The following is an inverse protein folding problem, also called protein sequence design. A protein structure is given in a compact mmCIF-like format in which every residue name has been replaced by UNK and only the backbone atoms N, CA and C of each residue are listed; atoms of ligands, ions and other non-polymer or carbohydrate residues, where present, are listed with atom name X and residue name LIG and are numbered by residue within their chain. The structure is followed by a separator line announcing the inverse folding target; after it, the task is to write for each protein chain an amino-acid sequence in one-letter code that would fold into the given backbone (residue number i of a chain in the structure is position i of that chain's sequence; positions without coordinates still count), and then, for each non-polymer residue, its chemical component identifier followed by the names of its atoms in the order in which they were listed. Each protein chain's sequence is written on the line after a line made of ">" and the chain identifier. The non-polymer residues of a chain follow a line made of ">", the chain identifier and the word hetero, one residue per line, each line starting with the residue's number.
data_IF_570498747645
#
_entry.id   IF_570498747645
#
_cell.length_a   1.000
_cell.length_b   1.000
_cell.length_c   1.000
_cell.angle_alpha   90.00
_cell.angle_beta   90.00
_cell.angle_gamma   90.00
#
_symmetry.space_group_name_H-M   'P 1'
#
loop_
_entity.id
_entity.type
_entity.pdbx_description
1 polymer ?
#
# COMPACT_ATOMS: atom_id res chain seq x y z
N UNK A 1 -8.47 -0.59 0.85
CA UNK A 1 -9.15 0.40 1.93
C UNK A 1 -9.10 -1.19 2.95
N UNK A 2 -8.83 -1.30 4.17
CA UNK A 2 -9.22 -2.41 5.19
C UNK A 2 -10.35 -2.36 5.31
N UNK A 3 -10.83 -3.76 6.29
CA UNK A 3 -12.05 -4.22 6.41
C UNK A 3 -12.80 -3.35 6.94
N UNK A 4 -12.58 -2.08 8.29
CA UNK A 4 -13.18 -1.28 9.54
C UNK A 4 -12.93 -0.05 8.82
N UNK A 5 -12.27 0.13 7.73
CA UNK A 5 -11.81 1.40 7.00
C UNK A 5 -11.07 2.41 7.95
N UNK A 6 -10.54 1.68 9.14
CA UNK A 6 -9.53 2.06 9.80
C UNK A 6 -7.99 2.48 8.51
N UNK A 7 -8.09 1.65 7.99
CA UNK A 7 -6.74 1.78 7.60
C UNK A 7 -6.83 1.87 5.73
N UNK A 8 -6.09 3.03 5.51
CA UNK A 8 -5.93 3.05 3.83
C UNK A 8 -4.71 2.15 3.30
N UNK A 9 -5.10 1.72 2.31
CA UNK A 9 -3.78 1.08 1.47
C UNK A 9 -3.72 1.89 0.17
N UNK A 10 -2.62 2.83 -0.01
CA UNK A 10 -2.14 3.64 -1.29
C UNK A 10 -0.96 2.96 -2.07
N UNK A 11 -0.76 3.23 -3.25
CA UNK A 11 -0.10 2.73 -4.45
C UNK A 11 0.49 3.49 -5.09
N UNK A 12 1.54 3.91 -5.53
CA UNK A 12 2.54 5.22 -5.90
C UNK A 12 3.59 4.54 -7.01
N UNK A 13 2.98 4.60 -8.35
CA UNK A 13 3.77 4.26 -9.64
C UNK A 13 4.32 5.42 -10.59
N UNK A 14 6.02 5.14 -10.94
CA UNK A 14 6.08 6.20 -11.92
C UNK A 14 6.56 5.48 -13.75
N UNK A 15 5.55 4.70 -13.89
CA UNK A 15 4.75 4.05 -14.83
C UNK A 15 3.09 4.16 -15.49
N UNK A 16 3.06 3.47 -16.02
CA UNK A 16 1.54 3.55 -16.59
C UNK A 16 0.94 2.41 -15.74
N UNK A 17 -0.26 2.94 -15.43
CA UNK A 17 -1.51 2.23 -14.10
C UNK A 17 -1.57 0.61 -14.79
N UNK A 18 -0.87 -0.15 -14.60
CA UNK A 18 -0.55 -1.61 -14.84
C UNK A 18 -0.07 -2.56 -13.29
N UNK A 19 -1.22 -3.61 -13.37
CA UNK A 19 -1.32 -4.07 -12.09
C UNK A 19 -0.18 -5.34 -11.77
N UNK A 20 0.25 -5.64 -13.37
CA UNK A 20 0.55 -6.69 -12.94
C UNK A 20 2.34 -6.44 -13.82
N UNK A 21 2.88 -5.69 -14.24
CA UNK A 21 3.90 -5.11 -15.11
C UNK A 21 4.78 -4.02 -14.11
N UNK A 22 4.01 -3.38 -13.61
CA UNK A 22 4.45 -1.89 -13.05
C UNK A 22 4.60 -2.05 -11.63
N UNK A 23 5.77 -1.93 -11.16
CA UNK A 23 6.43 -1.45 -9.89
C UNK A 23 5.66 -0.69 -8.84
N UNK A 24 5.49 -0.56 -7.53
CA UNK A 24 4.42 0.59 -6.99
C UNK A 24 5.46 0.79 -5.71
N UNK A 25 5.33 1.68 -5.35
CA UNK A 25 5.78 1.78 -3.24
C UNK A 25 4.06 2.14 -2.70
N UNK A 26 4.11 1.42 -2.25
CA UNK A 26 3.15 1.08 -1.31
C UNK A 26 3.31 1.51 0.31
N UNK A 27 2.17 1.79 0.45
CA UNK A 27 2.09 2.15 1.70
C UNK A 27 0.78 1.92 2.68
N UNK A 28 0.91 1.38 3.98
CA UNK A 28 -0.37 1.41 4.92
C UNK A 28 -0.18 2.78 5.47
N UNK A 29 -1.83 3.63 5.61
CA UNK A 29 -1.71 4.61 6.03
C UNK A 29 -3.04 4.85 7.13
N UNK A 30 -2.96 5.25 8.33
CA UNK A 30 -3.90 5.30 8.81
C UNK A 30 -4.69 6.37 8.54
N UNK A 31 -6.63 5.76 8.39
CA UNK A 31 -7.27 7.41 8.18
C UNK A 31 -7.75 8.31 8.85
N UNK A 32 -7.08 9.61 8.95
CA UNK A 32 -7.25 10.70 9.74
C UNK A 32 -5.70 10.56 10.85
N UNK A 33 -4.98 10.30 10.89
CA UNK A 33 -3.71 10.90 10.56
C UNK A 33 -2.69 11.85 9.80
N UNK A 34 -1.67 12.49 9.82
CA UNK A 34 -1.01 12.86 8.64
C UNK A 34 -0.39 11.95 7.70
N UNK A 35 -0.44 12.28 6.47
CA UNK A 35 0.19 11.48 5.58
C UNK A 35 1.76 11.01 5.91
N UNK A 36 2.13 12.33 6.13
CA UNK A 36 3.83 11.77 6.70
C UNK A 36 3.83 10.66 7.79
N UNK A 37 3.09 10.10 7.98
CA UNK A 37 2.94 8.45 9.47
C UNK A 37 2.52 7.63 8.48
N UNK A 38 2.63 7.94 7.06
CA UNK A 38 2.23 6.25 5.87
C UNK A 38 3.52 5.68 6.23
N UNK A 39 3.70 4.45 6.03
CA UNK A 39 4.59 3.94 6.22
C UNK A 39 4.77 3.05 4.95
N UNK A 40 6.00 2.60 4.51
CA UNK A 40 6.11 2.01 3.33
C UNK A 40 6.01 0.65 3.40
N UNK A 41 6.29 0.26 2.68
CA UNK A 41 5.95 -1.57 3.25
C UNK A 41 6.70 -2.41 2.20
N UNK A 42 6.63 -1.62 0.85
CA UNK A 42 7.80 -2.21 -0.19
C UNK A 42 9.12 -1.59 -0.51
N UNK A 43 10.20 -2.46 -0.72
CA UNK A 43 11.83 -1.44 -1.07
C UNK A 43 12.37 -2.06 -1.63
N UNK A 44 12.04 -3.20 -2.46
CA UNK A 44 12.64 -4.00 -3.35
C UNK A 44 11.83 -3.58 -4.81
N UNK A 45 13.02 -2.38 -5.64
CA UNK A 45 12.69 -1.97 -7.39
C UNK A 45 12.11 -2.62 -8.26
N UNK A 46 12.80 -4.01 -7.93
CA UNK A 46 12.30 -4.71 -8.78
C UNK A 46 11.34 -5.86 -9.49
N UNK A 47 10.41 -5.85 -8.04
CA UNK A 47 9.02 -7.29 -7.78
C UNK A 47 7.93 -6.80 -6.69
N UNK A 48 7.97 -5.28 -6.94
CA UNK A 48 6.99 -4.41 -6.07
C UNK A 48 5.56 -4.46 -6.75
N UNK A 49 5.03 -5.74 -7.24
CA UNK A 49 3.92 -5.62 -8.23
C UNK A 49 2.54 -5.71 -6.72
N UNK A 50 1.79 -5.04 -7.72
CA UNK A 50 0.69 -4.67 -6.87
C UNK A 50 0.23 -6.27 -5.59
N UNK A 51 0.33 -6.13 -4.25
CA UNK A 51 0.05 -6.95 -3.34
C UNK A 51 -1.39 -7.19 -2.94
N UNK A 52 -1.56 -8.68 -2.88
CA UNK A 52 -3.37 -8.74 -2.14
C UNK A 52 -2.81 -8.34 -0.65
N UNK A 53 -2.87 -7.35 0.24
CA UNK A 53 -2.53 -7.17 1.27
C UNK A 53 -3.86 -7.32 1.80
N UNK A 54 -4.17 -8.72 2.83
CA UNK A 54 -5.46 -8.97 3.89
C UNK A 54 -4.91 -8.11 5.06
N UNK A 55 -5.38 -7.26 6.02
CA UNK A 55 -5.40 -6.90 7.58
C UNK A 55 -6.16 -8.28 8.62
N UNK A 56 -5.51 -8.86 8.86
CA UNK A 56 -6.08 -9.51 10.13
C UNK A 56 -6.65 -8.40 11.66
N UNK A 57 -7.51 -8.72 12.08
CA UNK A 57 -7.22 -8.36 13.45
C UNK A 57 -6.57 -8.80 14.09
N UNK A 58 -6.16 -8.13 15.52
CA UNK A 58 -5.03 -8.29 15.79
C UNK A 58 -5.58 -9.38 17.26
N UNK A 59 -5.20 -10.44 18.06
CA UNK A 59 -5.85 -11.04 18.90
C UNK A 59 -5.40 -10.67 20.05
#
# INVERSE_FOLDING_TARGET
>A
MGDDGTWLVWAATQRGHDHDIADYEIYIWKVGDPAEKATRLTFHSGNDRWPDIHLLPAE
#
